data_IF_908538398571
#
_entry.id   IF_908538398571
#
_cell.length_a   1.000
_cell.length_b   1.000
_cell.length_c   1.000
_cell.angle_alpha   90.00
_cell.angle_beta   90.00
_cell.angle_gamma   90.00
#
_symmetry.space_group_name_H-M   'P 1'
#
loop_
_entity.id
_entity.type
_entity.pdbx_description
1 polymer ?
#
# COMPACT_ATOMS: atom_id res chain seq x y z
N UNK A 1 -4.48 7.18 7.69
CA UNK A 1 -5.86 7.79 8.85
C UNK A 1 -6.12 7.34 9.75
N UNK A 2 -7.09 5.83 9.21
CA UNK A 2 -7.30 4.99 10.12
C UNK A 2 -6.37 3.81 11.06
N UNK A 3 -5.27 3.72 10.38
CA UNK A 3 -3.90 2.78 11.56
C UNK A 3 -3.38 4.18 12.22
N UNK A 4 -3.89 5.21 12.61
CA UNK A 4 -3.27 6.70 13.10
C UNK A 4 -4.46 6.71 14.26
N UNK A 5 -5.71 6.58 13.34
CA UNK A 5 -6.92 6.86 14.55
C UNK A 5 -7.16 4.94 15.64
N UNK A 6 -6.28 4.45 14.97
CA UNK A 6 -6.57 3.10 15.98
C UNK A 6 -5.36 3.08 17.13
N UNK A 7 -4.44 3.35 16.54
CA UNK A 7 -3.40 3.77 17.53
C UNK A 7 -3.63 5.04 18.73
N UNK A 8 -4.50 5.70 18.34
CA UNK A 8 -5.01 6.57 19.43
C UNK A 8 -5.43 6.38 20.07
N UNK A 9 -6.41 5.81 19.93
CA UNK A 9 -7.23 4.75 20.73
C UNK A 9 -6.86 3.88 21.56
N UNK A 10 -5.80 2.77 21.26
CA UNK A 10 -4.89 2.15 21.85
C UNK A 10 -4.15 2.54 22.96
N UNK A 11 -3.51 3.99 22.81
CA UNK A 11 -2.44 4.78 23.88
C UNK A 11 -3.69 5.50 25.04
N UNK A 12 -4.99 5.78 24.61
CA UNK A 12 -5.64 6.02 25.85
C UNK A 12 -6.34 4.49 26.51
N UNK A 13 -6.17 3.57 26.03
CA UNK A 13 -6.19 2.18 26.44
C UNK A 13 -5.45 1.54 27.59
N UNK A 14 -4.19 1.55 27.09
CA UNK A 14 -2.96 1.08 28.04
C UNK A 14 -2.47 2.17 28.59
N UNK A 15 -2.35 3.29 28.04
CA UNK A 15 -1.99 4.44 28.92
C UNK A 15 -0.35 4.43 29.55
N UNK A 16 0.52 3.26 28.90
CA UNK A 16 1.65 3.03 29.19
C UNK A 16 2.61 4.48 29.60
N UNK A 17 3.72 4.35 29.76
CA UNK A 17 4.86 5.44 30.23
C UNK A 17 5.73 5.50 29.04
N UNK A 18 6.41 6.58 28.46
CA UNK A 18 7.52 6.45 27.89
C UNK A 18 8.25 5.82 28.56
N UNK A 19 9.83 5.80 27.82
CA UNK A 19 10.82 5.01 28.28
C UNK A 19 11.67 6.73 29.14
N UNK A 20 12.18 6.16 30.98
CA UNK A 20 12.18 7.39 31.58
C UNK A 20 13.47 8.07 30.87
N UNK A 21 14.35 7.53 29.78
CA UNK A 21 15.21 8.92 29.51
C UNK A 21 14.64 9.78 28.27
N UNK A 22 13.46 9.43 27.98
CA UNK A 22 12.69 10.50 26.62
C UNK A 22 11.67 11.25 27.81
N UNK A 23 12.47 12.63 27.37
CA UNK A 23 11.35 13.38 28.00
C UNK A 23 10.73 14.11 26.87
N UNK A 24 9.07 13.84 26.59
CA UNK A 24 8.12 13.57 25.86
C UNK A 24 6.88 13.29 26.30
N UNK A 25 6.03 14.39 26.08
CA UNK A 25 4.40 14.25 26.46
C UNK A 25 4.18 13.07 25.73
N UNK A 26 2.66 12.43 26.61
CA UNK A 26 1.94 11.51 26.33
C UNK A 26 2.44 9.77 26.39
N UNK A 27 1.47 8.95 25.94
CA UNK A 27 1.68 7.56 26.43
C UNK A 27 2.42 6.81 25.21
N UNK A 28 3.07 5.88 25.84
CA UNK A 28 4.14 5.36 25.17
C UNK A 28 3.89 4.10 24.04
N UNK A 29 2.52 3.69 24.68
CA UNK A 29 1.83 2.14 24.32
C UNK A 29 0.82 2.50 23.53
N UNK A 30 0.77 1.95 21.74
CA UNK A 30 2.00 0.71 21.37
C UNK A 30 2.30 2.23 20.22
N UNK A 31 3.56 1.76 20.09
CA UNK A 31 4.25 2.23 19.12
C UNK A 31 3.70 2.49 18.06
N UNK A 32 3.47 3.99 18.06
CA UNK A 32 2.49 4.69 16.37
C UNK A 32 3.37 4.10 15.11
N UNK A 33 4.74 4.41 15.09
CA UNK A 33 5.86 4.46 13.54
C UNK A 33 5.44 2.66 13.94
N UNK A 34 6.08 1.96 14.78
CA UNK A 34 5.90 0.52 14.99
C UNK A 34 4.57 0.03 13.88
N UNK A 35 3.50 0.32 14.60
CA UNK A 35 1.97 0.09 13.92
C UNK A 35 2.20 0.47 12.30
N UNK A 36 2.46 1.94 12.60
CA UNK A 36 1.78 2.15 10.68
C UNK A 36 3.09 1.47 9.84
N UNK A 37 4.02 1.23 10.05
CA UNK A 37 5.13 0.61 9.03
C UNK A 37 4.92 -0.90 9.05
N UNK A 38 4.42 -1.17 9.97
CA UNK A 38 3.72 -2.77 10.23
C UNK A 38 2.67 -2.71 9.67
N UNK A 39 1.54 -2.41 9.20
CA UNK A 39 0.29 -2.15 8.75
C UNK A 39 0.71 -1.99 7.66
N UNK A 40 1.81 -0.88 7.38
CA UNK A 40 1.90 -0.49 5.20
C UNK A 40 2.77 -1.80 4.85
N UNK A 41 4.16 -2.24 5.27
CA UNK A 41 4.47 -3.52 5.08
C UNK A 41 3.89 -4.10 4.77
N UNK A 42 2.88 -5.13 5.64
CA UNK A 42 2.33 -6.14 5.56
C UNK A 42 1.06 -6.10 4.57
N UNK A 43 0.44 -4.81 4.58
CA UNK A 43 -0.55 -4.68 3.76
C UNK A 43 0.06 -4.83 2.34
N UNK A 44 1.33 -4.50 1.53
CA UNK A 44 1.90 -3.95 0.24
C UNK A 44 2.07 -5.42 0.31
N UNK A 45 2.93 -6.35 1.31
CA UNK A 45 2.96 -7.56 0.97
C UNK A 45 1.98 -8.57 0.74
N UNK A 46 0.55 -8.43 1.16
CA UNK A 46 -0.90 -9.23 1.13
C UNK A 46 -0.67 -9.05 -0.30
N UNK A 47 -0.97 -7.47 -0.46
CA UNK A 47 -1.11 -7.01 -2.59
C UNK A 47 -0.54 -7.21 -3.11
N UNK A 48 1.25 -7.49 -3.12
CA UNK A 48 1.41 -7.85 -4.12
C UNK A 48 2.13 -9.17 -4.52
N UNK A 49 1.86 -10.52 -3.50
CA UNK A 49 1.49 -11.24 -3.30
C UNK A 49 0.47 -12.27 -3.60
N UNK A 50 -0.79 -11.91 -3.17
CA UNK A 50 -2.18 -12.19 -3.25
C UNK A 50 -3.15 -11.59 -4.21
N UNK A 51 -3.16 -9.96 -4.16
CA UNK A 51 -3.66 -9.42 -5.15
C UNK A 51 -3.58 -8.73 -6.50
N UNK A 52 -2.44 -8.81 -6.54
CA UNK A 52 -1.66 -8.17 -7.93
C UNK A 52 -1.85 -9.19 -9.09
N UNK A 53 -2.72 -8.73 -9.43
CA UNK A 53 -2.70 -10.00 -11.01
C UNK A 53 -2.26 -8.76 -12.07
N UNK A 54 -1.52 -8.49 -12.19
CA UNK A 54 -0.81 -7.88 -13.39
C UNK A 54 -1.09 -8.67 -14.87
N UNK A 55 -1.40 -8.17 -15.98
CA UNK A 55 -1.51 -8.57 -16.90
C UNK A 55 -0.68 -8.52 -18.23
N UNK A 56 -0.10 -9.22 -18.68
CA UNK A 56 0.94 -8.69 -19.68
C UNK A 56 0.33 -7.99 -20.99
N UNK A 57 0.51 -6.91 -21.57
CA UNK A 57 0.40 -6.07 -22.25
C UNK A 57 1.21 -5.98 -23.33
N UNK A 58 0.85 -5.44 -24.79
CA UNK A 58 1.76 -5.66 -25.52
C UNK A 58 3.23 -4.40 -25.27
N UNK A 59 3.23 -3.93 -24.50
CA UNK A 59 3.98 -2.92 -23.95
C UNK A 59 4.88 -2.61 -22.84
N UNK A 60 4.62 -3.94 -21.95
CA UNK A 60 5.19 -3.70 -20.65
C UNK A 60 4.65 -5.37 -20.43
N UNK A 61 6.40 -5.54 -19.44
CA UNK A 61 5.91 -7.14 -18.93
C UNK A 61 5.84 -7.06 -17.55
N UNK A 62 4.95 -7.25 -16.62
CA UNK A 62 4.67 -6.90 -15.43
C UNK A 62 5.71 -7.54 -14.64
N UNK A 63 5.67 -7.06 -13.53
CA UNK A 63 7.00 -7.70 -12.60
C UNK A 63 6.56 -9.01 -12.32
N UNK A 64 7.73 -9.39 -12.08
CA UNK A 64 7.78 -11.21 -11.61
C UNK A 64 7.29 -11.15 -10.50
N UNK A 65 6.58 -12.71 -10.24
CA UNK A 65 6.50 -13.31 -8.72
C UNK A 65 7.75 -12.81 -7.87
N UNK A 66 8.97 -13.18 -8.51
CA UNK A 66 10.59 -13.43 -8.07
C UNK A 66 10.48 -11.45 -7.51
N UNK A 67 10.31 -10.92 -8.45
CA UNK A 67 10.38 -9.34 -7.93
C UNK A 67 9.29 -8.92 -7.04
N UNK A 68 8.17 -9.17 -6.92
CA UNK A 68 7.17 -9.18 -6.19
C UNK A 68 7.88 -9.49 -4.63
N UNK A 69 7.91 -10.76 -4.74
CA UNK A 69 8.33 -11.24 -3.62
C UNK A 69 9.72 -10.35 -3.13
N UNK A 70 11.06 -10.14 -3.40
CA UNK A 70 12.13 -9.44 -3.26
C UNK A 70 11.71 -8.11 -2.80
N UNK A 71 10.85 -7.24 -3.39
CA UNK A 71 9.92 -5.77 -3.11
C UNK A 71 9.05 -6.28 -1.71
N UNK A 72 8.71 -7.08 -1.38
CA UNK A 72 7.71 -7.42 -0.18
C UNK A 72 8.43 -7.70 0.71
N UNK A 73 10.00 -8.83 0.86
CA UNK A 73 11.36 -8.82 1.53
C UNK A 73 11.66 -7.19 2.08
N UNK A 74 11.86 -6.63 0.79
CA UNK A 74 12.40 -5.37 1.04
C UNK A 74 11.48 -4.44 2.47
N UNK A 75 10.26 -4.85 2.19
CA UNK A 75 9.14 -3.42 2.91
C UNK A 75 9.42 -3.89 4.49
N UNK A 76 9.51 -5.61 4.59
CA UNK A 76 9.43 -6.05 5.87
C UNK A 76 10.89 -5.49 6.23
N UNK A 77 12.14 -5.68 5.79
CA UNK A 77 13.09 -5.48 6.44
C UNK A 77 13.46 -3.73 6.53
N UNK A 78 13.03 -3.09 5.96
CA UNK A 78 12.73 -1.38 6.14
C UNK A 78 11.50 -1.00 7.29
N UNK A 79 10.38 -1.91 7.30
CA UNK A 79 9.54 -1.97 8.68
C UNK A 79 10.43 -2.28 9.83
N UNK A 80 11.11 -3.12 9.82
CA UNK A 80 12.01 -3.44 10.96
C UNK A 80 12.84 -2.88 11.39
N UNK A 81 13.99 -2.05 10.49
CA UNK A 81 14.32 -1.20 10.62
C UNK A 81 14.15 0.06 11.28
N UNK A 82 12.67 0.49 10.83
CA UNK A 82 12.33 1.60 11.61
C UNK A 82 11.79 1.34 13.06
N UNK A 83 11.14 -0.09 13.18
CA UNK A 83 10.77 -0.36 14.13
C UNK A 83 12.43 -0.67 15.71
N UNK A 84 13.39 -1.01 15.00
CA UNK A 84 14.24 -0.66 15.85
C UNK A 84 14.90 0.45 16.38
N UNK A 85 15.02 1.24 14.97
CA UNK A 85 15.48 2.64 15.34
C UNK A 85 14.75 3.28 16.28
N UNK A 86 13.41 2.58 16.89
CA UNK A 86 12.87 3.40 17.90
C UNK A 86 12.93 2.77 19.04
N UNK A 87 13.58 1.65 19.57
CA UNK A 87 14.01 0.94 20.49
C UNK A 87 15.51 1.36 20.34
N UNK A 88 16.46 1.54 19.30
CA UNK A 88 18.13 2.12 19.38
C UNK A 88 18.53 3.74 20.04
N UNK A 89 17.15 4.97 19.69
CA UNK A 89 17.15 6.33 19.76
C UNK A 89 16.15 6.32 21.02
N UNK A 90 16.26 5.29 21.91
CA UNK A 90 15.38 5.44 23.12
C UNK A 90 14.48 6.03 23.39
N UNK A 91 13.08 5.89 22.33
CA UNK A 91 11.63 6.30 21.61
C UNK A 91 10.94 5.40 22.78
N UNK A 92 11.04 4.33 22.29
CA UNK A 92 10.20 3.43 23.35
C UNK A 92 10.70 2.26 23.61
N UNK A 93 10.27 1.50 24.26
CA UNK A 93 10.70 0.11 24.86
C UNK A 93 10.45 -1.22 23.94
N UNK A 94 11.24 -2.47 24.31
CA UNK A 94 11.26 -3.65 23.02
C UNK A 94 9.57 -3.83 23.45
N UNK A 95 9.08 -3.88 24.64
CA UNK A 95 7.27 -4.18 24.17
C UNK A 95 6.24 -3.10 23.52
N UNK A 96 6.64 -1.70 23.64
CA UNK A 96 5.74 -1.44 23.14
C UNK A 96 5.77 -0.94 21.25
N UNK A 97 7.02 -1.30 20.76
CA UNK A 97 7.29 -1.60 19.80
C UNK A 97 6.73 -3.17 19.17
N UNK A 98 7.22 -3.94 19.73
CA UNK A 98 6.56 -5.41 19.50
C UNK A 98 5.11 -5.03 19.81
N UNK A 99 3.93 -4.81 20.66
CA UNK A 99 2.63 -4.44 20.66
C UNK A 99 2.49 -3.53 19.41
N UNK A 100 3.35 -2.07 19.04
CA UNK A 100 2.87 -1.72 17.72
C UNK A 100 2.72 -2.80 16.49
N UNK A 101 4.15 -3.37 16.55
CA UNK A 101 3.84 -3.93 15.54
C UNK A 101 3.13 -4.93 15.21
N UNK A 102 2.96 -6.00 15.99
CA UNK A 102 1.38 -6.89 16.30
C UNK A 102 0.24 -6.04 16.20
N UNK A 103 -0.09 -5.60 16.47
CA UNK A 103 -1.52 -4.41 16.59
C UNK A 103 -1.81 -3.55 14.82
N UNK A 104 -0.36 -3.41 13.91
CA UNK A 104 -0.31 -3.05 12.83
C UNK A 104 -0.04 -3.68 11.59
N UNK A 105 0.21 -5.47 12.02
CA UNK A 105 -0.37 -6.43 11.51
C UNK A 105 -1.55 -7.38 11.57
N UNK A 106 -1.79 -7.36 12.86
CA UNK A 106 -3.37 -7.36 12.62
C UNK A 106 -4.41 -6.78 11.99
N UNK A 107 -4.30 -5.20 12.17
CA UNK A 107 -4.95 -4.83 11.51
C UNK A 107 -5.20 -4.70 9.81
N UNK A 108 -3.87 -4.59 9.22
CA UNK A 108 -3.44 -5.52 7.94
C UNK A 108 -3.84 -6.08 7.52
N UNK A 109 -4.06 -7.35 8.16
CA UNK A 109 -5.30 -8.71 8.19
C UNK A 109 -6.68 -8.22 7.90
N UNK A 110 -6.62 -7.73 8.91
CA UNK A 110 -8.30 -6.97 9.08
C UNK A 110 -8.80 -6.42 7.72
N UNK A 111 -8.25 -5.38 7.32
CA UNK A 111 -7.89 -4.23 6.46
C UNK A 111 -8.49 -5.15 4.56
N UNK A 112 -7.14 -6.05 4.91
CA UNK A 112 -7.08 -6.26 3.76
C UNK A 112 -8.12 -7.74 3.46
N UNK A 113 -9.15 -8.12 4.14
CA UNK A 113 -10.14 -9.08 4.27
C UNK A 113 -11.23 -7.94 4.15
N UNK A 114 -11.33 -7.39 4.78
CA UNK A 114 -12.56 -5.96 4.55
C UNK A 114 -12.48 -5.75 2.77
N UNK A 115 -11.31 -5.01 2.76
CA UNK A 115 -11.32 -4.44 1.25
C UNK A 115 -11.53 -5.28 -0.13
N UNK A 116 -11.16 -6.85 0.48
CA UNK A 116 -11.45 -7.54 -0.47
C UNK A 116 -12.96 -8.02 -0.15
N UNK A 117 -13.20 -8.32 0.59
CA UNK A 117 -15.25 -8.81 0.79
C UNK A 117 -15.99 -7.27 -0.41
N UNK A 118 -15.26 -5.81 0.24
CA UNK A 118 -16.21 -4.83 -0.73
C UNK A 118 -15.85 -5.28 -1.78
N UNK A 119 -14.86 -5.36 -2.58
CA UNK A 119 -14.40 -6.04 -3.90
C UNK A 119 -15.17 -6.99 -4.37
N UNK A 120 -15.65 -7.87 -3.78
CA UNK A 120 -16.28 -9.11 -4.06
C UNK A 120 -17.83 -8.69 -4.29
N UNK A 121 -17.79 -7.93 -3.38
CA UNK A 121 -19.45 -7.78 -2.89
C UNK A 121 -19.72 -6.95 -4.00
N UNK A 122 -19.21 -6.24 -4.61
CA UNK A 122 -19.10 -5.16 -6.25
C UNK A 122 -19.53 -3.52 -5.51
N UNK A 123 -19.04 -3.52 -4.02
CA UNK A 123 -19.47 -2.29 -3.35
C UNK A 123 -18.49 -1.00 -4.33
N UNK A 124 -17.04 -2.15 -4.67
CA UNK A 124 -16.43 -0.35 -5.04
C UNK A 124 -16.70 0.10 -6.74
N UNK A 125 -17.62 -1.45 -7.12
CA UNK A 125 -18.31 -1.16 -8.77
C UNK A 125 -19.34 -0.43 -8.64
N UNK A 126 -19.90 -0.25 -7.68
CA UNK A 126 -21.04 0.68 -7.51
C UNK A 126 -20.65 1.95 -7.06
N UNK A 127 -19.26 2.10 -6.39
CA UNK A 127 -19.26 3.53 -6.11
C UNK A 127 -18.66 4.28 -7.04
N UNK A 128 -17.81 3.60 -8.12
CA UNK A 128 -17.53 3.77 -9.24
C UNK A 128 -18.70 4.00 -10.38
N UNK A 129 -19.44 3.87 -10.30
CA UNK A 129 -21.04 3.98 -11.53
C UNK A 129 -21.08 5.15 -11.09
N UNK A 130 -20.96 5.52 -9.39
CA UNK A 130 -21.56 6.72 -9.00
C UNK A 130 -21.73 8.45 -9.82
N UNK A 131 -22.29 9.47 -10.14
CA UNK A 131 -21.98 10.31 -10.81
C UNK A 131 -20.77 11.04 -10.34
N UNK A 132 -20.72 11.49 -8.92
CA UNK A 132 -19.40 11.93 -8.18
C UNK A 132 -18.20 11.55 -8.63
N UNK A 133 -18.58 10.03 -8.78
CA UNK A 133 -16.99 9.18 -8.68
C UNK A 133 -16.20 9.46 -10.47
N UNK A 134 -17.33 9.55 -11.48
CA UNK A 134 -17.27 9.65 -12.18
C UNK A 134 -16.94 11.05 -12.95
N UNK A 135 -17.11 11.94 -11.86
CA UNK A 135 -17.15 13.81 -11.86
C UNK A 135 -15.80 13.93 -12.10
N UNK A 136 -14.69 13.02 -10.74
CA UNK A 136 -13.41 13.04 -10.55
C UNK A 136 -12.50 12.20 -11.15
N UNK A 137 -13.28 11.73 -12.33
CA UNK A 137 -12.17 10.52 -13.21
C UNK A 137 -11.54 9.30 -12.22
N UNK A 138 -12.52 9.44 -11.21
CA UNK A 138 -11.71 8.18 -10.59
C UNK A 138 -11.67 6.87 -11.22
N UNK A 139 -10.44 5.88 -10.79
CA UNK A 139 -10.24 4.45 -11.73
C UNK A 139 -9.91 3.66 -10.77
N UNK A 140 -10.15 2.22 -10.72
CA UNK A 140 -9.39 1.23 -9.90
C UNK A 140 -8.63 0.49 -11.34
N UNK A 141 -7.53 1.07 -11.20
CA UNK A 141 -6.37 0.42 -12.38
C UNK A 141 -5.42 -0.79 -11.32
N UNK A 142 -5.16 -0.30 -9.88
CA UNK A 142 -4.01 -0.84 -9.37
C UNK A 142 -4.23 -2.10 -9.08
N UNK A 143 -4.83 -2.66 -9.35
CA UNK A 143 -5.21 -4.81 -9.31
C UNK A 143 -4.36 -5.36 -10.50
N UNK A 144 -4.51 -4.39 -12.05
CA UNK A 144 -4.27 -5.06 -13.12
C UNK A 144 -3.54 -4.09 -14.20
N UNK A 145 -3.06 -3.14 -13.70
CA UNK A 145 -2.39 -2.68 -14.42
C UNK A 145 -1.32 -1.54 -13.74
N UNK A 146 0.11 -1.91 -13.99
CA UNK A 146 1.06 -1.50 -13.26
C UNK A 146 1.13 0.48 -13.43
N UNK A 147 1.64 1.67 -12.71
CA UNK A 147 1.18 2.75 -12.79
C UNK A 147 2.16 3.36 -13.66
N UNK A 148 3.19 2.70 -14.03
CA UNK A 148 3.79 3.09 -15.14
C UNK A 148 3.59 2.61 -16.44
N UNK A 149 2.92 1.54 -17.06
CA UNK A 149 2.19 1.31 -17.69
C UNK A 149 0.82 2.31 -18.06
N UNK A 150 0.19 2.81 -17.29
CA UNK A 150 -0.85 3.53 -17.20
C UNK A 150 -0.68 4.89 -18.20
N UNK A 151 -0.92 4.19 -19.30
CA UNK A 151 -1.24 5.70 -20.24
C UNK A 151 -0.05 6.17 -21.53
N UNK A 152 0.98 4.63 -21.29
CA UNK A 152 2.20 4.58 -21.75
C UNK A 152 2.00 3.61 -23.23
N UNK A 153 0.82 2.56 -23.15
CA UNK A 153 0.34 1.62 -23.86
C UNK A 153 -0.43 2.69 -25.33
N UNK A 154 -1.18 3.36 -24.25
CA UNK A 154 -2.35 4.33 -25.38
C UNK A 154 -1.48 5.20 -26.24
N UNK A 155 -0.29 5.81 -25.46
CA UNK A 155 0.71 6.68 -26.25
C UNK A 155 1.47 6.29 -27.66
N UNK A 156 1.66 4.78 -27.16
CA UNK A 156 2.73 3.87 -27.88
C UNK A 156 1.66 3.78 -29.46
N UNK A 157 0.25 3.37 -28.94
CA UNK A 157 -0.89 2.81 -29.73
C UNK A 157 -1.35 4.13 -31.15
N UNK A 158 -1.07 5.31 -30.19
CA UNK A 158 -1.23 6.39 -31.07
C UNK A 158 0.09 6.69 -31.86
N UNK A 159 1.10 6.45 -31.52
CA UNK A 159 2.03 6.66 -32.12
C UNK A 159 2.25 5.82 -33.77
N UNK A 160 2.32 4.34 -33.30
CA UNK A 160 2.33 3.65 -34.57
C UNK A 160 0.65 3.84 -35.44
N UNK A 161 -0.38 4.08 -35.02
CA UNK A 161 -1.39 4.48 -35.95
C UNK A 161 -1.11 5.95 -36.66
N UNK A 162 -0.38 6.75 -35.73
CA UNK A 162 0.28 7.71 -37.16
C UNK A 162 1.05 7.52 -38.33
N UNK A 163 2.06 6.83 -37.90
CA UNK A 163 3.08 5.93 -38.65
C UNK A 163 3.02 5.50 -40.19
N UNK A 164 1.95 4.35 -39.84
CA UNK A 164 0.58 3.76 -40.39
C UNK A 164 -0.13 4.34 -41.45
N UNK A 165 -0.33 6.15 -40.84
CA UNK A 165 -0.97 6.68 -41.75
C UNK A 165 -0.35 7.52 -42.66
N UNK A 166 0.99 7.81 -42.00
CA UNK A 166 1.83 8.61 -42.95
C UNK A 166 2.64 7.94 -44.29
N UNK A 167 3.15 6.29 -43.82
CA UNK A 167 3.31 5.44 -44.94
C UNK A 167 2.44 5.08 -45.89
N UNK A 168 1.12 4.96 -45.75
CA UNK A 168 0.05 4.51 -46.35
C UNK A 168 0.16 5.71 -47.56
N UNK A 169 0.35 6.62 -47.03
CA UNK A 169 0.13 8.30 -47.81
C UNK A 169 1.78 8.44 -48.72
N UNK A 170 2.50 7.78 -48.78
CA UNK A 170 3.93 8.04 -49.17
C UNK A 170 3.55 7.05 -50.62
N UNK A 171 2.90 5.82 -50.33
CA UNK A 171 2.56 4.73 -50.86
C UNK A 171 1.62 5.15 -51.98
N UNK A 172 0.67 5.80 -52.38
CA UNK A 172 -0.18 6.77 -53.13
C UNK A 172 0.74 7.87 -54.00
#
# INVERSE_FOLDING_TARGET
MACEALNWVLKRHFKEERPREMHGKGYGMPSSHAQFVAFFSVTLTLFLLLRHVPHPTETHTPFSFAGRFALSLLALASAAAVAVSRIYLSYHTQKQVLVGCACGAAFALVWFAFTTYLRRAGWIDWALGTWLFRAFRVRDLVIQEDLVDSGWARWEDRHKRQDFRYQGKKTR
#
